data_IF_346347305709
#
_entry.id   IF_346347305709
#
_cell.length_a   1.000
_cell.length_b   1.000
_cell.length_c   1.000
_cell.angle_alpha   90.00
_cell.angle_beta   90.00
_cell.angle_gamma   90.00
#
_symmetry.space_group_name_H-M   'P 1'
#
loop_
_entity.id
_entity.type
_entity.pdbx_description
1 polymer ?
#
# COMPACT_ATOMS: atom_id res chain seq x y z
N UNK A 1 8.69 -0.89 -7.08
CA UNK A 1 8.15 -1.64 -8.24
C UNK A 1 6.71 -2.27 -8.25
N UNK A 2 5.86 -2.66 -9.30
CA UNK A 2 4.73 -2.72 -8.86
C UNK A 2 4.12 -3.82 -8.77
N UNK A 3 3.04 -4.46 -8.15
CA UNK A 3 2.00 -5.78 -8.44
C UNK A 3 3.18 -6.70 -7.52
N UNK A 4 2.73 -7.83 -8.13
CA UNK A 4 4.16 -9.03 -7.81
C UNK A 4 5.23 -8.33 -6.93
N UNK A 5 5.93 -7.00 -8.31
CA UNK A 5 7.46 -6.94 -7.33
C UNK A 5 7.44 -5.27 -6.82
N UNK A 6 6.31 -4.97 -6.31
CA UNK A 6 5.70 -4.32 -5.12
C UNK A 6 5.81 -5.25 -4.14
N UNK A 7 5.13 -6.05 -3.94
CA UNK A 7 5.49 -7.19 -2.46
C UNK A 7 7.48 -6.97 -2.56
N UNK A 8 8.19 -8.15 -4.06
CA UNK A 8 9.34 -7.99 -3.98
C UNK A 8 9.83 -6.61 -2.98
N UNK A 9 9.18 -5.44 -3.46
CA UNK A 9 10.02 -4.16 -3.06
C UNK A 9 9.73 -3.84 -1.46
N UNK A 10 9.04 -4.46 -0.77
CA UNK A 10 8.89 -4.63 0.59
C UNK A 10 9.90 -6.12 0.92
N UNK A 11 9.82 -6.63 0.33
CA UNK A 11 10.98 -7.85 0.99
C UNK A 11 11.96 -7.71 0.84
N UNK A 12 12.98 -6.82 -0.11
CA UNK A 12 14.15 -6.60 -0.12
C UNK A 12 14.45 -5.14 0.40
N UNK A 13 13.69 -4.32 0.99
CA UNK A 13 13.46 -3.40 1.84
C UNK A 13 13.65 -3.91 3.54
N UNK A 14 13.32 -4.97 3.98
CA UNK A 14 13.58 -5.93 4.79
C UNK A 14 14.45 -6.27 5.35
N UNK A 15 15.74 -6.52 4.07
CA UNK A 15 16.64 -7.44 4.40
C UNK A 15 17.89 -6.26 3.84
N UNK A 16 17.81 -5.56 2.83
CA UNK A 16 18.81 -4.62 2.75
C UNK A 16 19.26 -3.37 2.55
N UNK A 17 20.16 -2.82 3.80
CA UNK A 17 20.14 -1.55 4.31
C UNK A 17 20.60 -0.75 3.22
N UNK A 18 20.98 -1.02 2.18
CA UNK A 18 21.24 0.00 0.79
C UNK A 18 19.77 0.86 0.51
N UNK A 19 18.90 -0.21 1.00
CA UNK A 19 17.66 0.44 0.51
C UNK A 19 17.57 2.31 1.41
N UNK A 20 17.66 2.98 0.49
CA UNK A 20 17.09 4.64 0.96
C UNK A 20 15.95 4.70 1.16
N UNK A 21 15.02 4.56 -0.17
CA UNK A 21 13.57 4.91 -0.04
C UNK A 21 13.20 3.94 -0.68
N UNK A 22 11.80 3.83 -0.43
CA UNK A 22 10.58 2.28 -1.57
C UNK A 22 9.70 2.81 -2.10
N UNK A 23 9.07 2.88 -3.57
CA UNK A 23 8.04 2.85 -3.95
C UNK A 23 6.98 1.32 -4.48
N UNK A 24 6.22 0.78 -3.47
CA UNK A 24 5.56 0.15 -3.97
C UNK A 24 3.97 0.37 -4.64
N UNK A 25 3.75 -0.44 -5.90
CA UNK A 25 2.73 0.06 -6.48
C UNK A 25 2.03 -0.63 -6.35
N UNK A 26 0.88 -0.41 -6.70
CA UNK A 26 -0.49 -1.32 -6.73
C UNK A 26 -0.32 -2.43 -6.00
N UNK A 27 -0.60 -2.95 -4.81
CA UNK A 27 0.05 -3.57 -4.22
C UNK A 27 -0.23 -3.34 -2.75
N UNK A 28 -1.48 -3.16 -2.82
CA UNK A 28 -2.62 -2.39 -1.50
C UNK A 28 -2.89 -4.12 -0.71
N UNK A 29 -2.12 -4.69 0.10
CA UNK A 29 -2.40 -5.50 0.43
C UNK A 29 -1.19 -6.29 1.59
N UNK A 30 -1.07 -5.53 2.48
CA UNK A 30 -0.16 -5.38 3.81
C UNK A 30 -0.86 -5.92 4.73
N UNK A 31 -0.54 -7.33 5.72
CA UNK A 31 -1.58 -7.33 6.77
C UNK A 31 -2.91 -8.55 5.59
N UNK A 32 -2.43 -9.20 5.21
CA UNK A 32 -2.85 -10.28 4.09
C UNK A 32 -4.65 -10.61 4.17
N UNK A 33 -4.62 -11.20 6.05
CA UNK A 33 -5.55 -11.77 6.67
C UNK A 33 -6.49 -11.09 6.85
N UNK A 34 -6.86 -9.85 7.06
CA UNK A 34 -7.45 -9.48 7.35
C UNK A 34 -7.87 -8.27 5.86
N UNK A 35 -6.79 -8.59 5.13
CA UNK A 35 -7.01 -7.53 3.81
C UNK A 35 -8.04 -8.63 2.72
N UNK A 36 -8.16 -10.17 2.60
CA UNK A 36 -8.82 -11.04 2.05
C UNK A 36 -9.99 -11.33 2.75
N UNK A 37 -9.89 -11.26 4.27
CA UNK A 37 -11.43 -11.11 4.45
C UNK A 37 -12.51 -9.69 4.30
N UNK A 38 -11.87 -9.08 4.79
CA UNK A 38 -12.13 -7.61 4.03
C UNK A 38 -12.71 -7.38 2.60
N UNK A 39 -11.78 -7.89 1.72
CA UNK A 39 -12.09 -7.94 0.19
C UNK A 39 -13.79 -8.95 0.06
N UNK A 40 -13.05 -10.29 0.93
CA UNK A 40 -14.83 -11.30 0.83
C UNK A 40 -16.05 -10.42 1.36
N UNK A 41 -15.80 -9.84 2.21
CA UNK A 41 -17.33 -9.16 2.83
C UNK A 41 -17.39 -8.01 2.33
N UNK A 42 -16.65 -6.88 1.56
CA UNK A 42 -17.12 -6.12 0.27
C UNK A 42 -18.01 -6.35 -0.66
N UNK A 43 -17.74 -7.54 -1.77
CA UNK A 43 -17.99 -7.89 -2.48
C UNK A 43 -18.86 -9.10 -2.30
N UNK A 44 -18.52 -9.94 -1.20
CA UNK A 44 -19.74 -11.65 -0.70
C UNK A 44 -18.41 -12.13 -1.71
N UNK A 45 -18.04 -11.94 -2.93
CA UNK A 45 -16.90 -13.58 -3.37
C UNK A 45 -15.42 -12.46 -2.90
N UNK A 46 -14.71 -13.78 -3.89
CA UNK A 46 -13.41 -13.95 -3.93
C UNK A 46 -13.41 -12.82 -5.57
N UNK A 47 -12.99 -11.82 -5.86
CA UNK A 47 -13.14 -11.00 -7.31
C UNK A 47 -12.04 -12.02 -8.29
N UNK A 48 -12.41 -12.10 -9.28
CA UNK A 48 -11.63 -13.05 -10.33
C UNK A 48 -10.41 -12.92 -10.71
N UNK A 49 -10.24 -11.53 -10.22
CA UNK A 49 -8.55 -11.33 -10.94
C UNK A 49 -7.58 -11.85 -9.28
N UNK A 50 -8.12 -12.43 -8.24
CA UNK A 50 -7.91 -13.51 -7.19
C UNK A 50 -8.16 -14.95 -7.44
N UNK A 51 -8.42 -15.14 -8.60
CA UNK A 51 -9.06 -16.79 -8.81
C UNK A 51 -8.06 -17.34 -8.54
N UNK A 52 -6.67 -17.22 -9.04
CA UNK A 52 -5.54 -18.44 -8.77
C UNK A 52 -5.35 -18.75 -6.81
N UNK A 53 -5.73 -17.98 -6.45
CA UNK A 53 -5.69 -18.26 -4.93
C UNK A 53 -6.90 -19.25 -3.77
N UNK A 54 -7.74 -18.90 -4.92
CA UNK A 54 -8.95 -19.71 -4.60
C UNK A 54 -8.97 -21.04 -4.95
N UNK A 55 -8.06 -20.93 -5.96
CA UNK A 55 -8.61 -22.28 -7.28
C UNK A 55 -6.85 -22.97 -6.38
N UNK A 56 -6.43 -22.51 -5.67
CA UNK A 56 -5.16 -23.50 -4.75
C UNK A 56 -5.33 -23.54 -3.21
N UNK A 57 -6.88 -23.24 -2.79
CA UNK A 57 -7.08 -23.77 -1.91
C UNK A 57 -6.90 -22.40 -0.04
N UNK A 58 -5.76 -21.40 -0.52
CA UNK A 58 -5.42 -20.73 -0.36
C UNK A 58 -6.18 -20.00 0.76
N UNK A 59 -7.39 -19.59 0.43
CA UNK A 59 -8.12 -19.05 1.18
C UNK A 59 -8.87 -19.76 2.39
N UNK A 60 -8.56 -20.71 2.11
CA UNK A 60 -9.42 -21.75 3.42
C UNK A 60 -8.36 -21.90 4.38
N UNK A 61 -6.97 -21.23 4.24
CA UNK A 61 -6.07 -21.51 4.97
C UNK A 61 -5.70 -20.50 6.28
N UNK A 62 -6.04 -19.28 6.02
CA UNK A 62 -6.28 -17.87 6.35
C UNK A 62 -6.23 -18.54 7.74
N UNK A 63 -7.12 -19.00 9.03
CA UNK A 63 -7.15 -18.87 10.04
C UNK A 63 -6.21 -20.01 10.77
N UNK A 64 -5.48 -20.91 10.41
CA UNK A 64 -4.77 -21.81 10.25
C UNK A 64 -3.73 -21.52 10.84
N UNK A 65 -2.54 -22.19 11.89
CA UNK A 65 -1.35 -22.19 12.89
C UNK A 65 -0.76 -22.06 11.37
N UNK A 66 -0.39 -23.18 10.42
CA UNK A 66 0.39 -23.17 9.40
C UNK A 66 0.59 -21.91 8.51
N UNK A 67 -0.64 -21.81 8.16
CA UNK A 67 -0.79 -20.32 7.27
C UNK A 67 -0.26 -18.96 8.02
N UNK A 68 -0.50 -19.09 9.60
CA UNK A 68 0.10 -18.08 10.35
C UNK A 68 1.91 -18.01 10.30
N UNK A 69 2.20 -19.52 10.36
CA UNK A 69 3.69 -19.80 10.55
C UNK A 69 4.35 -19.73 8.86
N UNK A 70 3.73 -19.45 7.45
CA UNK A 70 3.68 -18.97 6.28
C UNK A 70 4.29 -17.68 6.33
N UNK A 71 3.03 -16.89 7.12
CA UNK A 71 2.93 -15.42 6.88
C UNK A 71 4.34 -14.66 7.87
N UNK A 72 4.50 -15.30 8.81
CA UNK A 72 5.55 -14.98 9.38
C UNK A 72 7.10 -14.71 8.74
N UNK A 73 7.28 -15.58 7.58
CA UNK A 73 8.93 -15.91 7.51
C UNK A 73 8.72 -14.59 5.68
N UNK A 74 7.11 -14.93 4.67
CA UNK A 74 6.86 -14.27 3.51
C UNK A 74 6.17 -13.06 3.62
N UNK A 75 5.34 -12.62 4.65
CA UNK A 75 4.27 -11.33 4.88
C UNK A 75 5.54 -10.04 5.16
N UNK A 76 5.64 -9.07 4.31
CA UNK A 76 6.14 -8.00 4.76
C UNK A 76 6.07 -7.17 5.80
N UNK A 77 5.00 -7.37 6.46
CA UNK A 77 3.70 -6.69 7.55
C UNK A 77 4.74 -7.45 8.99
N UNK A 78 5.10 -8.41 8.54
CA UNK A 78 5.73 -8.90 9.44
C UNK A 78 7.07 -8.35 9.90
N UNK A 79 7.64 -7.53 9.31
CA UNK A 79 8.93 -6.66 9.32
C UNK A 79 8.80 -5.29 9.30
N UNK A 80 7.47 -4.67 9.92
CA UNK A 80 7.39 -3.44 9.75
C UNK A 80 8.41 -2.31 10.49
N UNK A 81 8.47 -3.20 11.82
CA UNK A 81 10.27 -2.61 12.52
C UNK A 81 11.20 -1.68 11.74
N UNK A 82 11.33 -2.88 10.34
CA UNK A 82 12.60 -2.45 9.23
C UNK A 82 12.37 -1.42 8.55
N UNK A 83 11.43 -0.90 8.19
CA UNK A 83 10.45 0.27 7.13
C UNK A 83 11.07 1.42 7.49
N UNK A 84 12.42 1.82 8.02
CA UNK A 84 12.35 3.35 8.45
C UNK A 84 12.58 4.40 7.53
N UNK A 85 13.11 3.71 6.55
CA UNK A 85 13.03 4.94 5.84
C UNK A 85 12.05 5.38 4.73
N UNK A 86 11.84 6.26 3.50
CA UNK A 86 11.10 6.80 3.69
C UNK A 86 10.10 6.17 2.15
N UNK A 87 8.91 6.19 2.31
CA UNK A 87 8.23 5.25 1.27
C UNK A 87 6.60 5.96 0.79
N UNK A 88 6.63 5.80 -0.42
CA UNK A 88 5.44 6.31 -1.43
C UNK A 88 4.82 5.16 -2.12
N UNK A 89 3.56 5.15 -1.73
CA UNK A 89 2.36 3.82 -1.73
C UNK A 89 1.77 4.61 -2.98
N UNK A 90 1.80 3.82 -4.07
CA UNK A 90 0.69 4.68 -5.26
C UNK A 90 0.20 3.01 -5.48
N UNK A 91 -1.57 3.46 -5.38
CA UNK A 91 -2.55 2.62 -5.47
C UNK A 91 -3.37 3.08 -6.11
N UNK A 92 -4.31 1.98 -6.88
CA UNK A 92 -5.42 2.75 -7.93
C UNK A 92 -7.04 2.48 -7.44
N UNK A 93 -7.84 3.77 -7.46
CA UNK A 93 -9.20 3.10 -6.77
C UNK A 93 -9.80 2.24 -7.36
N UNK A 94 -9.76 2.15 -8.97
CA UNK A 94 -10.44 0.89 -9.05
C UNK A 94 -9.60 -0.61 -9.79
N UNK A 95 -8.64 -1.10 -8.87
CA UNK A 95 -7.82 -1.84 -8.64
C UNK A 95 -8.82 -3.26 -8.56
N UNK A 96 -8.13 -4.09 -9.14
CA UNK A 96 -9.66 -5.53 -9.29
C UNK A 96 -8.84 -6.65 -8.93
N UNK A 97 -7.60 -6.34 -8.01
CA UNK A 97 -7.34 -7.03 -7.36
C UNK A 97 -7.04 -6.95 -5.71
N UNK A 98 -7.06 -5.28 -5.22
CA UNK A 98 -7.02 -4.92 -4.11
C UNK A 98 -8.17 -3.76 -3.89
N UNK A 99 -8.50 -3.67 -2.77
CA UNK A 99 -9.57 -2.59 -2.29
C UNK A 99 -8.62 -1.12 -1.84
N UNK A 100 -9.65 0.02 -2.35
CA UNK A 100 -8.64 1.12 -2.63
C UNK A 100 -8.94 1.81 -1.14
N UNK A 101 -9.60 1.04 -0.11
CA UNK A 101 -9.31 0.92 1.29
C UNK A 101 -8.81 0.00 2.37
N UNK A 102 -8.05 -0.76 1.59
CA UNK A 102 -7.09 -1.92 2.20
C UNK A 102 -5.76 -1.06 3.14
N UNK A 103 -5.18 -0.03 2.67
CA UNK A 103 -4.57 0.95 3.66
C UNK A 103 -5.04 0.66 5.53
N UNK A 104 -6.49 0.79 5.56
CA UNK A 104 -6.63 0.75 6.96
C UNK A 104 -5.96 0.35 7.82
N UNK A 105 -5.42 -1.38 7.17
CA UNK A 105 -5.11 -2.82 7.91
C UNK A 105 -3.67 -2.41 8.52
N UNK A 106 -3.10 -1.77 7.74
CA UNK A 106 -1.39 -1.35 7.75
C UNK A 106 -0.65 -0.22 8.09
N UNK A 107 -1.01 0.75 7.09
CA UNK A 107 -0.71 2.28 6.46
C UNK A 107 -0.09 2.79 8.57
N UNK A 108 -1.26 3.18 9.44
CA UNK A 108 -0.71 3.28 10.06
C UNK A 108 0.11 2.51 11.13
N UNK A 109 0.45 1.74 11.40
CA UNK A 109 1.69 1.10 11.41
C UNK A 109 2.79 1.18 11.20
N UNK A 110 3.24 1.87 9.52
CA UNK A 110 4.29 1.76 9.23
C UNK A 110 5.04 3.18 9.89
N UNK A 111 6.36 2.54 10.42
CA UNK A 111 7.50 3.57 10.68
C UNK A 111 7.72 4.81 9.32
N UNK A 112 8.21 5.75 10.22
CA UNK A 112 8.99 7.08 9.15
C UNK A 112 8.39 7.64 8.40
N UNK A 113 8.75 8.34 7.40
CA UNK A 113 7.79 9.43 6.37
C UNK A 113 7.49 7.93 5.50
N UNK A 114 6.00 8.54 5.40
CA UNK A 114 5.31 7.90 4.77
C UNK A 114 4.28 8.93 3.62
N UNK A 115 4.27 8.22 2.54
CA UNK A 115 2.96 9.00 1.57
C UNK A 115 1.70 7.75 1.19
N UNK A 116 0.98 8.12 0.96
CA UNK A 116 -0.11 7.23 0.05
C UNK A 116 -1.41 8.25 -1.07
N UNK A 117 -1.07 7.49 -2.05
CA UNK A 117 -1.85 7.94 -3.37
C UNK A 117 -2.62 7.37 -4.13
N UNK A 118 -3.97 7.12 -3.89
CA UNK A 118 -4.93 6.53 -4.83
C UNK A 118 -5.15 6.75 -6.03
N UNK A 119 -4.64 6.60 -7.25
CA UNK A 119 -5.01 7.26 -8.73
C UNK A 119 -5.99 7.03 -8.70
N UNK A 120 -7.22 8.01 -9.30
CA UNK A 120 -8.89 7.86 -9.54
C UNK A 120 -8.70 7.49 -10.50
N UNK A 121 -9.84 6.61 -10.82
CA UNK A 121 -10.17 6.02 -12.09
C UNK A 121 -9.32 5.17 -12.76
N UNK A 122 -8.30 5.04 -12.12
CA UNK A 122 -7.31 4.13 -12.37
C UNK A 122 -7.54 2.41 -12.27
N UNK A 123 -7.44 1.30 -13.15
CA UNK A 123 -7.14 0.41 -12.13
C UNK A 123 -6.15 -0.29 -12.15
N UNK A 124 -5.81 -2.00 -11.83
CA UNK A 124 -4.54 -2.29 -11.70
C UNK A 124 -3.52 -1.83 -11.94
N UNK A 125 -3.50 -1.67 -13.64
CA UNK A 125 -2.29 -1.31 -14.45
C UNK A 125 -1.68 0.18 -14.41
N UNK A 126 -2.63 1.23 -14.09
CA UNK A 126 -2.27 2.73 -14.06
C UNK A 126 -2.33 3.36 -14.82
N UNK A 127 -2.42 2.64 -16.28
CA UNK A 127 -2.83 2.83 -17.87
C UNK A 127 -3.44 4.34 -17.89
N UNK A 128 -3.48 5.28 -18.66
CA UNK A 128 -3.15 6.76 -18.76
C UNK A 128 -3.33 7.38 -17.77
N UNK A 129 -2.80 7.39 -16.75
CA UNK A 129 -2.97 8.45 -15.52
C UNK A 129 -1.77 8.71 -15.59
N UNK A 130 -1.67 9.55 -14.61
CA UNK A 130 -0.87 10.86 -14.48
C UNK A 130 0.54 10.49 -13.04
N UNK A 131 -0.14 9.01 -12.64
CA UNK A 131 1.09 8.44 -11.67
C UNK A 131 2.46 8.31 -11.95
N UNK A 132 3.19 8.80 -13.08
CA UNK A 132 4.29 8.42 -13.70
C UNK A 132 4.85 10.10 -12.63
N UNK A 133 4.03 11.03 -13.12
CA UNK A 133 4.62 12.68 -12.56
C UNK A 133 4.79 12.44 -11.14
N UNK A 134 3.73 12.11 -10.27
CA UNK A 134 4.18 11.72 -9.46
C UNK A 134 5.01 11.19 -8.30
N UNK A 135 5.68 9.72 -9.08
CA UNK A 135 6.64 8.85 -8.95
C UNK A 135 7.72 9.56 -9.56
N UNK A 136 8.19 10.32 -10.38
CA UNK A 136 9.28 11.09 -10.62
C UNK A 136 9.32 12.14 -9.66
N UNK A 137 8.34 12.62 -9.49
CA UNK A 137 8.43 14.03 -8.31
C UNK A 137 9.11 13.51 -6.65
N UNK A 138 8.82 12.27 -6.41
CA UNK A 138 8.76 11.87 -5.03
C UNK A 138 10.89 11.12 -5.72
N UNK A 139 11.30 10.45 -6.74
CA UNK A 139 12.11 10.38 -7.04
C UNK A 139 13.13 11.37 -6.49
N UNK A 140 13.03 12.64 -8.05
CA UNK A 140 13.75 13.63 -7.19
C UNK A 140 14.11 14.11 -6.01
N UNK A 141 13.26 14.35 -5.35
CA UNK A 141 12.96 15.06 -3.73
C UNK A 141 13.91 13.63 -3.33
N UNK A 142 13.69 12.33 -3.61
CA UNK A 142 15.13 11.33 -2.46
C UNK A 142 16.58 11.90 -3.42
N UNK A 143 16.44 12.07 -4.37
CA UNK A 143 18.08 11.94 -4.71
C UNK A 143 18.23 13.68 -4.55
N UNK A 144 17.85 14.57 -4.16
CA UNK A 144 18.30 15.63 -4.09
C UNK A 144 18.31 16.41 -2.44
N UNK A 145 17.43 15.17 -1.78
CA UNK A 145 17.70 15.45 -0.50
C UNK A 145 16.45 16.83 -0.07
N UNK A 146 15.84 16.79 -0.85
CA UNK A 146 14.71 17.88 -0.77
C UNK A 146 13.42 17.36 0.39
N UNK A 147 12.97 18.14 0.93
CA UNK A 147 12.33 17.93 2.57
C UNK A 147 11.14 17.53 1.61
N UNK A 148 10.36 16.31 1.76
CA UNK A 148 9.20 16.18 1.07
C UNK A 148 7.83 17.02 2.44
N UNK A 149 6.88 17.00 2.11
CA UNK A 149 5.58 17.72 2.82
C UNK A 149 5.54 16.75 3.51
N UNK A 150 5.16 17.35 5.01
CA UNK A 150 4.79 16.56 6.01
C UNK A 150 3.11 17.11 6.37
N UNK A 151 2.22 15.71 6.14
CA UNK A 151 1.00 15.83 6.40
C UNK A 151 0.89 14.88 7.33
N UNK A 152 -0.83 15.00 7.65
CA UNK A 152 -1.23 13.79 8.05
C UNK A 152 -2.74 13.76 8.24
N UNK A 153 -3.66 12.60 8.36
CA UNK A 153 -4.78 12.83 7.83
C UNK A 153 -5.50 11.81 8.51
N UNK A 154 -6.97 12.07 8.99
CA UNK A 154 -8.07 11.00 9.49
C UNK A 154 -9.24 10.92 8.74
N UNK A 155 -9.77 10.34 8.79
CA UNK A 155 -11.69 9.95 8.23
C UNK A 155 -11.83 10.26 9.61
N UNK A 156 -13.29 11.15 9.71
CA UNK A 156 -14.23 11.43 10.57
C UNK A 156 -14.93 10.21 11.06
N UNK A 157 -16.07 10.32 11.92
CA UNK A 157 -17.34 10.02 12.05
C UNK A 157 -17.94 10.19 10.91
N UNK A 158 -18.67 11.02 10.70
CA UNK A 158 -19.47 12.12 9.04
C UNK A 158 -18.68 11.41 8.10
N UNK A 159 -18.04 10.82 7.96
CA UNK A 159 -16.81 10.40 6.80
C UNK A 159 -15.88 11.33 5.95
N UNK A 160 -16.25 12.71 6.42
CA UNK A 160 -15.29 13.89 5.97
C UNK A 160 -13.42 13.29 6.38
N UNK A 161 -12.80 13.73 5.63
CA UNK A 161 -11.21 14.03 5.81
C UNK A 161 -10.49 15.15 6.00
N UNK A 162 -10.72 14.77 7.56
CA UNK A 162 -9.51 16.10 8.26
C UNK A 162 -7.89 15.98 7.93
N UNK A 163 -7.69 17.07 7.03
CA UNK A 163 -5.79 16.75 6.48
C UNK A 163 -5.76 17.91 7.65
N UNK A 164 -4.00 17.48 7.75
CA UNK A 164 -3.52 18.45 8.78
C UNK A 164 -1.81 18.82 8.06
N UNK A 165 -1.48 19.93 7.85
CA UNK A 165 -0.13 20.54 7.08
C UNK A 165 0.59 20.60 8.20
N UNK A 166 1.93 20.73 8.14
CA UNK A 166 2.90 21.85 8.73
C UNK A 166 3.24 22.78 7.92
N UNK A 167 2.97 23.07 6.52
CA UNK A 167 3.37 23.62 5.49
C UNK A 167 1.96 24.20 4.84
N UNK A 168 1.96 25.60 4.47
CA UNK A 168 0.65 25.90 3.80
C UNK A 168 0.83 25.27 2.64
N UNK A 169 -0.54 24.67 2.03
CA UNK A 169 -0.36 23.90 0.20
C UNK A 169 -0.06 24.91 -0.17
N UNK A 170 -0.31 24.64 -1.21
CA UNK A 170 -0.22 25.89 -3.06
C UNK A 170 -1.85 25.77 -3.04
N UNK A 171 -2.25 24.56 -3.32
CA UNK A 171 -3.36 24.34 -3.82
C UNK A 171 -4.22 22.78 -2.80
N UNK A 172 -4.99 22.63 -2.79
CA UNK A 172 -6.29 21.38 -2.71
C UNK A 172 -7.04 21.24 -3.28
N UNK A 173 -7.18 20.16 -3.74
CA UNK A 173 -8.04 19.34 -4.67
C UNK A 173 -9.09 18.61 -4.11
N UNK A 174 -9.65 18.85 -4.34
CA UNK A 174 -11.12 17.31 -3.63
C UNK A 174 -11.57 16.43 -4.88
#
# INVERSE_FOLDING_TARGET
GASKRGWTTWSIAAVDKRIVAIVPIVIDMLNVVPSFKHHYRAYGFYAPAVGDYVEMGIMGWQDTPEYKRLLEIVEPYEYLERYTMPKYLINASGDQFFLPDSWKFYYKNLLGQKHLRYVPNAGHSLDGSDAVYSLAAYYNAILNKTKLPEYDWDVQEDGSIKVTTKVRPKEVLL
#
